data_IF_219812581204
#
_entry.id   IF_219812581204
#
_cell.length_a   1.000
_cell.length_b   1.000
_cell.length_c   1.000
_cell.angle_alpha   90.00
_cell.angle_beta   90.00
_cell.angle_gamma   90.00
#
_symmetry.space_group_name_H-M   'P 1'
#
loop_
_entity.id
_entity.type
_entity.pdbx_description
1 polymer ?
#
# COMPACT_ATOMS: atom_id res chain seq x y z
N UNK A 1 14.63 4.72 6.99
CA UNK A 1 14.75 3.37 5.40
C UNK A 1 14.94 3.91 4.10
N UNK A 2 15.34 4.80 4.12
CA UNK A 2 16.09 5.82 2.51
C UNK A 2 16.86 4.27 1.89
N UNK A 3 17.69 3.96 3.21
CA UNK A 3 18.93 2.69 2.51
C UNK A 3 18.49 1.71 1.95
N UNK A 4 17.30 0.81 2.31
CA UNK A 4 16.73 -0.40 2.24
C UNK A 4 16.15 0.09 0.51
N UNK A 5 15.78 1.24 0.06
CA UNK A 5 14.81 1.08 -1.30
C UNK A 5 16.02 1.91 -2.16
N UNK A 6 16.91 1.97 -1.52
CA UNK A 6 18.28 2.18 -2.64
C UNK A 6 18.86 0.86 -2.45
N UNK A 7 19.51 -0.34 -1.56
CA UNK A 7 20.07 -1.47 -2.39
C UNK A 7 18.71 -2.20 -3.19
N UNK A 8 17.40 -2.03 -2.97
CA UNK A 8 16.73 -2.88 -3.63
C UNK A 8 16.41 -1.99 -5.15
N UNK A 9 16.72 -1.18 -5.42
CA UNK A 9 17.03 -0.34 -6.56
C UNK A 9 18.29 -0.72 -7.47
N UNK A 10 19.17 -0.91 -6.09
CA UNK A 10 20.90 -0.63 -6.86
C UNK A 10 20.63 -2.88 -7.17
N UNK A 11 19.78 -3.54 -6.64
CA UNK A 11 20.37 -4.87 -7.00
C UNK A 11 19.17 -4.90 -8.37
N UNK A 12 18.25 -3.81 -8.37
CA UNK A 12 17.35 -4.24 -9.63
C UNK A 12 18.57 -3.62 -10.81
N UNK A 13 18.88 -2.72 -10.81
CA UNK A 13 19.57 -2.20 -12.05
C UNK A 13 21.05 -3.15 -11.70
N UNK A 14 21.77 -3.80 -11.30
CA UNK A 14 22.66 -4.70 -11.31
C UNK A 14 21.82 -6.11 -12.19
N UNK A 15 20.62 -6.39 -11.95
CA UNK A 15 20.02 -7.47 -12.89
C UNK A 15 19.74 -7.12 -13.98
N UNK A 16 18.88 -6.01 -14.26
CA UNK A 16 18.88 -4.78 -15.49
C UNK A 16 20.72 -5.18 -16.12
N UNK A 17 21.49 -4.59 -15.40
CA UNK A 17 22.88 -4.06 -16.14
C UNK A 17 23.12 -6.06 -16.94
N UNK A 18 23.02 -6.91 -15.91
CA UNK A 18 23.67 -8.08 -16.46
C UNK A 18 22.59 -8.92 -17.62
N UNK A 19 21.17 -8.70 -17.80
CA UNK A 19 20.58 -8.62 -18.73
C UNK A 19 21.20 -8.37 -19.80
N UNK A 20 21.08 -7.03 -19.85
CA UNK A 20 21.52 -6.13 -21.06
C UNK A 20 23.20 -6.14 -21.27
N UNK A 21 24.45 -6.47 -21.00
CA UNK A 21 25.49 -6.33 -21.27
C UNK A 21 25.83 -7.61 -21.26
N UNK A 22 25.84 -8.89 -20.42
CA UNK A 22 26.25 -10.34 -20.39
C UNK A 22 25.34 -11.00 -21.10
N UNK A 23 24.28 -10.79 -21.91
CA UNK A 23 23.15 -11.63 -22.43
C UNK A 23 23.47 -12.57 -22.48
N UNK A 24 23.27 -13.24 -21.41
CA UNK A 24 23.02 -14.85 -21.01
C UNK A 24 21.98 -15.63 -21.91
N UNK A 25 22.75 -16.54 -22.84
CA UNK A 25 21.78 -17.30 -23.40
C UNK A 25 20.76 -18.22 -22.95
N UNK A 26 20.56 -18.56 -21.79
CA UNK A 26 19.79 -19.10 -21.28
C UNK A 26 18.57 -18.21 -20.60
N UNK A 27 17.89 -18.67 -21.80
CA UNK A 27 15.98 -17.79 -21.38
C UNK A 27 15.47 -17.98 -20.39
N UNK A 28 15.19 -19.12 -19.48
CA UNK A 28 14.92 -19.22 -17.92
C UNK A 28 15.47 -17.81 -17.04
N UNK A 29 17.03 -17.93 -17.10
CA UNK A 29 18.01 -17.10 -16.44
C UNK A 29 17.66 -15.55 -16.49
N UNK A 30 17.37 -15.52 -17.77
CA UNK A 30 16.87 -13.71 -18.49
C UNK A 30 15.31 -13.64 -17.14
N UNK A 31 14.45 -14.49 -18.02
CA UNK A 31 13.03 -14.16 -17.14
C UNK A 31 12.96 -14.23 -15.47
N UNK A 32 14.07 -15.35 -14.80
CA UNK A 32 14.30 -14.71 -13.27
C UNK A 32 14.77 -13.70 -13.01
N UNK A 33 15.87 -12.99 -13.66
CA UNK A 33 16.44 -12.13 -13.52
C UNK A 33 15.64 -10.40 -14.13
N UNK A 34 14.46 -10.83 -14.59
CA UNK A 34 13.50 -9.68 -15.24
C UNK A 34 12.28 -9.25 -13.65
N UNK A 35 11.90 -10.67 -13.52
CA UNK A 35 11.07 -11.02 -12.61
C UNK A 35 11.48 -10.45 -11.28
N UNK A 36 12.82 -11.14 -10.80
CA UNK A 36 13.84 -10.36 -9.27
C UNK A 36 13.70 -8.76 -9.71
N UNK A 37 14.16 -8.23 -10.56
CA UNK A 37 14.54 -6.60 -10.89
C UNK A 37 13.13 -5.87 -10.79
N UNK A 38 12.27 -6.28 -11.02
CA UNK A 38 10.86 -5.48 -11.24
C UNK A 38 10.27 -5.89 -10.10
N UNK A 39 10.23 -7.13 -9.17
CA UNK A 39 8.90 -7.43 -8.09
C UNK A 39 9.54 -7.12 -6.65
N UNK A 40 11.01 -7.56 -6.84
CA UNK A 40 11.82 -6.72 -5.61
C UNK A 40 11.63 -5.23 -5.33
N UNK A 41 11.92 -3.95 -6.05
CA UNK A 41 11.62 -3.06 -5.97
C UNK A 41 10.21 -2.27 -5.70
N UNK A 42 9.22 -2.94 -6.68
CA UNK A 42 7.71 -3.17 -6.69
C UNK A 42 7.12 -3.44 -4.89
N UNK A 43 7.95 -4.31 -4.62
CA UNK A 43 7.28 -5.13 -3.27
C UNK A 43 7.99 -4.21 -1.83
N UNK A 44 9.16 -3.87 -2.25
CA UNK A 44 9.91 -3.18 -1.32
C UNK A 44 8.89 -1.29 -1.29
N UNK A 45 8.57 -0.51 -2.54
CA UNK A 45 7.45 0.58 -2.60
C UNK A 45 6.36 0.26 -1.99
N UNK A 46 5.67 -0.91 -2.17
CA UNK A 46 4.40 -1.42 -1.88
C UNK A 46 4.28 -1.63 -0.15
N UNK A 47 5.79 -2.12 0.53
CA UNK A 47 5.32 -2.51 2.00
C UNK A 47 5.73 -1.36 2.34
N UNK A 48 6.95 -0.31 2.07
CA UNK A 48 7.63 0.70 2.66
C UNK A 48 5.87 2.15 2.52
N UNK A 49 5.56 2.24 1.77
CA UNK A 49 3.90 2.96 1.57
C UNK A 49 2.99 2.27 2.58
N UNK A 50 2.30 1.12 2.69
CA UNK A 50 1.88 0.38 4.17
C UNK A 50 2.40 0.83 5.15
N UNK A 51 3.56 0.59 5.37
CA UNK A 51 4.44 0.34 6.57
C UNK A 51 4.40 2.31 6.87
N UNK A 52 4.37 3.43 5.44
CA UNK A 52 3.93 4.81 5.87
C UNK A 52 2.70 5.15 6.72
N UNK A 53 1.54 4.79 6.20
CA UNK A 53 -0.05 4.46 6.19
C UNK A 53 0.15 4.02 7.51
N UNK A 54 0.48 3.02 8.07
CA UNK A 54 0.22 2.53 9.58
C UNK A 54 0.76 3.35 10.38
N UNK A 55 1.79 3.74 10.21
CA UNK A 55 3.24 4.81 11.32
C UNK A 55 1.91 6.05 11.66
N UNK A 56 1.54 6.18 9.88
CA UNK A 56 0.78 7.67 10.19
C UNK A 56 -0.78 7.36 11.09
N UNK A 57 -1.13 6.10 10.69
CA UNK A 57 -2.23 6.18 11.45
C UNK A 57 -1.98 5.95 13.27
N UNK A 58 -1.40 5.19 13.56
CA UNK A 58 -0.49 4.84 15.00
C UNK A 58 -0.45 6.17 15.39
N UNK A 59 0.63 7.41 14.45
CA UNK A 59 0.72 8.04 15.39
C UNK A 59 -0.41 9.08 15.42
N UNK A 60 -1.66 9.51 14.52
CA UNK A 60 -2.39 10.40 13.98
C UNK A 60 -3.46 10.26 15.10
N UNK A 61 -4.41 8.38 15.44
CA UNK A 61 -5.31 7.85 16.13
C UNK A 61 -4.74 6.83 17.37
N UNK A 62 -5.26 7.04 18.29
CA UNK A 62 -5.04 6.18 19.42
C UNK A 62 -5.98 4.82 19.58
N UNK A 63 -6.97 4.95 18.64
CA UNK A 63 -8.26 4.35 18.50
C UNK A 63 -9.12 4.21 17.44
N UNK A 64 -9.45 3.33 16.82
CA UNK A 64 -10.75 3.53 15.74
C UNK A 64 -12.05 4.41 16.00
N UNK A 65 -11.85 4.54 17.34
CA UNK A 65 -13.37 5.36 18.01
C UNK A 65 -12.65 6.93 17.95
N UNK A 66 -11.23 7.23 17.73
CA UNK A 66 -11.27 8.23 17.58
C UNK A 66 -11.04 8.87 16.16
N UNK A 67 -10.97 7.42 15.35
CA UNK A 67 -11.01 7.61 13.55
C UNK A 67 -12.93 8.38 13.31
N UNK A 68 -13.36 7.47 14.06
CA UNK A 68 -15.05 7.56 14.09
C UNK A 68 -15.79 9.18 14.70
N UNK A 69 -14.82 9.29 15.93
CA UNK A 69 -15.24 11.11 16.50
C UNK A 69 -15.15 12.14 14.99
N UNK A 70 -13.73 11.83 14.18
CA UNK A 70 -13.09 12.97 13.37
C UNK A 70 -14.31 12.65 12.40
N UNK A 71 -14.72 11.47 11.66
CA UNK A 71 -16.31 11.00 10.82
C UNK A 71 -17.17 12.18 11.02
N UNK A 72 -17.35 13.51 10.44
CA UNK A 72 -18.32 14.46 10.67
C UNK A 72 -19.64 13.74 10.47
N UNK A 73 -19.99 12.80 9.33
CA UNK A 73 -20.85 12.73 9.24
C UNK A 73 -21.15 10.76 8.98
N UNK A 74 -21.30 10.31 10.33
CA UNK A 74 -21.67 9.32 10.51
C UNK A 74 -22.81 8.57 9.91
N UNK A 75 -23.71 8.96 10.08
CA UNK A 75 -25.38 8.90 9.32
C UNK A 75 -24.73 8.69 7.40
N UNK A 76 -23.95 9.66 6.99
CA UNK A 76 -23.82 9.84 5.77
C UNK A 76 -23.22 8.21 5.47
N UNK A 77 -22.11 8.07 5.98
CA UNK A 77 -21.37 7.10 6.06
C UNK A 77 -22.18 5.87 6.09
N UNK A 78 -23.00 5.17 7.01
CA UNK A 78 -23.90 4.44 7.14
C UNK A 78 -25.24 4.50 5.99
N UNK A 79 -25.22 5.20 5.61
CA UNK A 79 -26.40 5.18 4.71
C UNK A 79 -25.88 4.81 3.10
N UNK A 80 -24.39 5.12 2.85
CA UNK A 80 -23.72 5.07 1.95
C UNK A 80 -22.96 3.51 1.83
N UNK A 81 -22.73 2.91 3.12
CA UNK A 81 -22.78 1.58 3.40
C UNK A 81 -23.43 0.67 2.95
N UNK A 82 -24.57 0.75 3.49
CA UNK A 82 -26.47 -0.10 3.08
C UNK A 82 -26.18 0.14 1.84
N UNK A 83 -26.51 0.90 0.89
CA UNK A 83 -26.95 1.17 -0.18
C UNK A 83 -25.92 0.70 -1.20
N UNK A 84 -24.29 0.96 -0.73
CA UNK A 84 -23.28 0.89 -2.23
C UNK A 84 -22.17 -0.48 -1.74
N UNK A 85 -22.29 -0.31 -0.63
CA UNK A 85 -21.70 -1.91 -0.02
C UNK A 85 -20.09 -1.23 0.86
N UNK A 86 -19.40 -2.03 1.52
CA UNK A 86 -18.74 -1.86 2.58
C UNK A 86 -16.88 -1.02 2.18
N UNK A 87 -17.23 -1.77 0.82
CA UNK A 87 -15.74 -1.48 0.63
C UNK A 87 -16.07 0.27 -0.79
N UNK A 88 -16.85 0.51 -1.19
CA UNK A 88 -17.25 1.79 -1.42
C UNK A 88 -17.29 3.05 -0.55
N UNK A 89 -18.00 2.71 0.48
CA UNK A 89 -17.66 3.35 1.61
C UNK A 89 -16.55 3.66 2.39
N UNK A 90 -15.83 2.61 2.35
CA UNK A 90 -14.45 2.79 2.75
C UNK A 90 -13.22 3.49 2.06
N UNK A 91 -13.67 3.53 0.22
CA UNK A 91 -13.08 4.16 -0.61
C UNK A 91 -13.31 5.68 -0.29
N UNK A 92 -14.27 5.96 -0.08
CA UNK A 92 -15.42 7.13 0.09
C UNK A 92 -14.07 8.19 1.76
N UNK A 93 -14.52 7.14 2.59
CA UNK A 93 -13.89 7.47 3.89
C UNK A 93 -11.96 8.21 3.40
N UNK A 94 -11.47 7.23 2.56
CA UNK A 94 -9.83 6.95 2.23
C UNK A 94 -10.07 8.59 1.33
N UNK A 95 -11.15 8.85 0.56
CA UNK A 95 -11.13 10.51 0.22
C UNK A 95 -10.65 11.41 0.75
N UNK A 96 -11.74 11.14 2.17
CA UNK A 96 -11.57 12.24 3.18
C UNK A 96 -9.91 12.48 4.09
N UNK A 97 -9.73 11.18 4.01
CA UNK A 97 -8.31 10.68 4.75
C UNK A 97 -7.38 9.83 3.64
N UNK A 98 -6.75 10.47 2.76
CA UNK A 98 -6.12 9.77 1.57
C UNK A 98 -4.85 8.80 2.69
N UNK A 99 -4.36 9.34 3.81
CA UNK A 99 -3.43 8.08 4.22
C UNK A 99 -4.00 7.29 5.22
N UNK A 100 -5.48 6.75 5.22
CA UNK A 100 -6.07 6.29 5.99
C UNK A 100 -5.86 4.42 5.40
N UNK A 101 -5.26 3.56 6.36
CA UNK A 101 -4.99 2.44 5.50
C UNK A 101 -5.97 1.61 5.20
N UNK A 102 -6.42 0.89 4.48
CA UNK A 102 -7.61 -0.23 4.12
C UNK A 102 -8.31 -0.83 5.12
N UNK A 103 -7.30 -1.84 5.63
CA UNK A 103 -8.26 -2.55 6.71
C UNK A 103 -9.09 -1.66 7.79
N UNK A 104 -7.98 -0.55 8.19
CA UNK A 104 -8.62 0.25 9.35
C UNK A 104 -9.93 0.97 8.99
N UNK A 105 -10.22 1.35 7.96
CA UNK A 105 -11.25 2.26 6.70
C UNK A 105 -12.05 0.91 6.95
N UNK A 106 -11.83 -0.20 6.55
CA UNK A 106 -12.63 -1.50 6.24
C UNK A 106 -13.74 -1.51 7.94
N UNK A 107 -12.57 -1.81 8.50
CA UNK A 107 -13.33 -2.44 10.12
C UNK A 107 -14.19 -1.08 10.57
N UNK A 108 -14.06 0.16 10.53
CA UNK A 108 -14.76 1.38 11.02
C UNK A 108 -15.88 1.19 10.36
N UNK A 109 -16.02 1.17 9.13
CA UNK A 109 -17.19 0.78 7.94
C UNK A 109 -18.06 -0.27 8.59
N UNK A 110 -17.49 -1.30 9.05
CA UNK A 110 -18.19 -2.64 9.28
C UNK A 110 -18.87 -2.22 10.48
N UNK A 111 -18.27 -1.57 11.43
CA UNK A 111 -18.76 -1.54 13.30
C UNK A 111 -19.34 -0.47 13.36
N UNK A 112 -19.94 0.47 12.20
CA UNK A 112 -21.20 1.22 11.97
C UNK A 112 -22.68 0.66 11.80
#
# INVERSE_FOLDING_TARGET
>A
MYWIRVTLWCVALACFYVMFILKPDNLPLVFLLFILGVVLPGCGEAYADQRRRRDWYAKRFASIDELRMMVADEAALRRFRDEKGVLKAARQLRRQFPLCPIAESVKLVESL
#
